data_IF_428218706107
#
_entry.id   IF_428218706107
#
_cell.length_a   1.000
_cell.length_b   1.000
_cell.length_c   1.000
_cell.angle_alpha   90.00
_cell.angle_beta   90.00
_cell.angle_gamma   90.00
#
_symmetry.space_group_name_H-M   'P 1'
#
loop_
_entity.id
_entity.type
_entity.pdbx_description
1 polymer ?
#
# COMPACT_ATOMS: atom_id res chain seq x y z
N UNK A 1 -35.73 -9.29 -29.68
CA UNK A 1 -34.84 -8.23 -28.99
C UNK A 1 -33.65 -8.53 -29.13
N UNK A 2 -32.92 -8.19 -30.00
CA UNK A 2 -31.29 -9.03 -30.21
C UNK A 2 -30.21 -8.43 -29.13
N UNK A 3 -30.33 -9.73 -28.17
CA UNK A 3 -29.85 -9.50 -26.94
C UNK A 3 -27.86 -8.62 -27.30
N UNK A 4 -27.56 -7.31 -27.23
CA UNK A 4 -26.57 -6.56 -27.50
C UNK A 4 -25.31 -7.85 -26.80
N UNK A 5 -24.24 -8.22 -27.40
CA UNK A 5 -22.74 -8.76 -26.75
C UNK A 5 -22.40 -7.84 -25.48
N UNK A 6 -22.08 -8.21 -24.58
CA UNK A 6 -21.61 -8.06 -23.72
C UNK A 6 -20.61 -7.43 -23.75
N UNK A 7 -19.46 -7.77 -24.99
CA UNK A 7 -18.35 -7.19 -25.30
C UNK A 7 -18.27 -6.85 -26.95
N UNK A 8 -17.48 -5.36 -26.50
CA UNK A 8 -16.86 -5.14 -28.33
C UNK A 8 -16.74 -6.31 -29.15
N UNK A 9 -17.03 -5.98 -30.47
CA UNK A 9 -17.03 -7.15 -31.40
C UNK A 9 -15.00 -6.76 -31.72
N UNK A 10 -14.62 -7.69 -32.37
CA UNK A 10 -13.39 -8.07 -32.39
C UNK A 10 -12.81 -7.41 -33.40
N UNK A 11 -13.40 -6.99 -34.45
CA UNK A 11 -12.77 -6.10 -35.17
C UNK A 11 -12.47 -4.50 -34.64
N UNK A 12 -13.79 -4.36 -33.70
CA UNK A 12 -13.38 -2.65 -33.47
C UNK A 12 -12.28 -2.81 -32.39
N UNK A 13 -12.06 -3.79 -31.43
CA UNK A 13 -11.02 -3.73 -30.79
C UNK A 13 -9.82 -3.99 -31.56
N UNK A 14 -9.87 -4.86 -32.39
CA UNK A 14 -8.15 -5.04 -33.30
C UNK A 14 -7.95 -3.42 -33.71
N UNK A 15 -8.96 -2.87 -34.16
CA UNK A 15 -8.65 -0.92 -34.42
C UNK A 15 -8.21 -0.15 -33.35
N UNK A 16 -8.99 -0.55 -32.41
CA UNK A 16 -9.00 0.63 -30.96
C UNK A 16 -7.05 -0.04 -30.43
N UNK A 17 -7.20 -1.19 -30.60
CA UNK A 17 -5.55 -1.76 -29.92
C UNK A 17 -4.37 -1.38 -30.76
N UNK A 18 -4.58 -0.64 -31.66
CA UNK A 18 -3.41 -0.04 -32.95
C UNK A 18 -3.40 1.20 -32.54
N UNK A 19 -3.89 2.04 -32.14
CA UNK A 19 -4.14 3.32 -31.94
C UNK A 19 -3.53 3.58 -30.21
N UNK A 20 -2.16 4.49 -30.59
CA UNK A 20 -1.82 4.86 -29.24
C UNK A 20 -0.83 3.61 -28.66
N UNK A 21 -0.51 3.00 -29.17
CA UNK A 21 0.48 2.25 -29.07
C UNK A 21 1.42 1.97 -28.27
N UNK A 22 2.39 3.19 -27.92
CA UNK A 22 3.18 3.44 -27.05
C UNK A 22 2.45 4.19 -25.66
N UNK A 23 1.14 3.96 -25.35
CA UNK A 23 0.88 3.95 -24.34
C UNK A 23 0.92 2.70 -23.32
N UNK A 24 1.51 1.38 -23.75
CA UNK A 24 1.44 0.29 -22.90
C UNK A 24 0.24 -0.18 -22.81
N UNK A 25 0.12 -0.56 -21.41
CA UNK A 25 -0.61 -1.44 -20.70
C UNK A 25 -1.70 -0.12 -21.10
N UNK A 26 -2.16 1.38 -21.04
CA UNK A 26 -3.43 2.33 -20.72
C UNK A 26 -3.83 1.98 -22.10
N UNK A 27 -5.01 1.58 -22.15
CA UNK A 27 -5.75 1.72 -23.75
C UNK A 27 -6.79 2.64 -23.59
N UNK A 28 -7.30 2.70 -24.70
CA UNK A 28 -9.01 3.64 -24.81
C UNK A 28 -9.92 3.34 -24.11
N UNK A 29 -9.93 2.20 -23.66
CA UNK A 29 -10.96 1.98 -22.60
C UNK A 29 -10.83 1.78 -20.75
N UNK A 30 -9.38 2.71 -20.81
CA UNK A 30 -8.93 3.16 -19.43
C UNK A 30 -10.16 4.58 -18.83
N UNK A 31 -10.63 4.36 -18.00
CA UNK A 31 -11.84 5.26 -17.92
C UNK A 31 -11.20 6.02 -16.22
N UNK A 32 -10.39 5.44 -15.30
CA UNK A 32 -10.36 5.95 -14.21
C UNK A 32 -9.49 7.53 -14.45
N UNK A 33 -9.69 8.44 -13.47
CA UNK A 33 -9.21 10.00 -13.94
C UNK A 33 -7.57 9.54 -12.97
N UNK A 34 -6.61 9.34 -14.33
CA UNK A 34 -5.15 8.85 -14.42
C UNK A 34 -4.11 9.71 -13.52
N UNK A 35 -4.63 11.33 -13.52
CA UNK A 35 -3.83 12.00 -12.70
C UNK A 35 -4.11 11.78 -11.09
N UNK A 36 -5.46 11.81 -10.59
CA UNK A 36 -5.90 11.52 -9.27
C UNK A 36 -5.60 9.80 -9.10
N UNK A 37 -5.29 8.85 -9.42
CA UNK A 37 -4.96 7.45 -9.22
C UNK A 37 -3.07 7.56 -9.05
N UNK A 38 -2.78 8.56 -9.93
CA UNK A 38 -1.09 8.36 -10.07
C UNK A 38 -0.77 9.05 -8.38
N UNK A 39 -1.60 10.16 -8.03
CA UNK A 39 -1.67 11.18 -6.97
C UNK A 39 -1.51 10.12 -5.77
N UNK A 40 -2.62 9.06 -5.61
CA UNK A 40 -3.22 8.53 -4.81
C UNK A 40 -2.38 7.34 -4.51
N UNK A 41 -1.66 6.99 -5.68
CA UNK A 41 -0.33 5.75 -5.42
C UNK A 41 1.14 6.51 -4.74
N UNK A 42 1.27 7.65 -5.10
CA UNK A 42 2.25 8.51 -4.82
C UNK A 42 2.21 8.51 -3.36
N UNK A 43 1.15 8.84 -2.69
CA UNK A 43 0.57 9.61 -1.24
C UNK A 43 1.08 7.74 -0.36
N UNK A 44 0.22 6.86 -0.86
CA UNK A 44 0.39 5.27 -0.62
C UNK A 44 1.80 4.72 -0.65
N UNK A 45 2.65 5.14 -1.46
CA UNK A 45 4.28 4.73 -1.80
C UNK A 45 5.08 5.46 -0.77
N UNK A 46 4.54 6.83 -0.52
CA UNK A 46 5.30 7.17 0.81
C UNK A 46 4.87 6.95 2.22
N UNK A 47 3.74 6.10 2.19
CA UNK A 47 3.34 5.59 3.73
C UNK A 47 3.98 4.48 3.67
N UNK A 48 4.18 3.40 2.68
CA UNK A 48 5.03 2.19 2.53
C UNK A 48 6.56 2.48 3.16
N UNK A 49 6.78 3.55 2.37
CA UNK A 49 8.51 4.21 2.71
C UNK A 49 8.80 4.34 4.54
N UNK A 50 7.57 5.22 5.12
CA UNK A 50 7.69 5.84 6.21
C UNK A 50 7.32 4.40 7.04
N UNK A 51 6.58 3.44 7.00
CA UNK A 51 6.56 2.21 7.81
C UNK A 51 7.56 1.37 7.41
N UNK A 52 8.27 1.52 6.29
CA UNK A 52 9.52 0.62 5.99
C UNK A 52 10.83 1.05 7.43
N UNK A 53 10.95 2.43 7.22
CA UNK A 53 11.93 2.94 7.85
C UNK A 53 11.71 3.06 9.62
N UNK A 54 10.67 3.11 10.25
CA UNK A 54 10.11 3.10 11.40
C UNK A 54 10.19 1.37 11.56
N UNK A 55 9.60 0.36 11.12
CA UNK A 55 9.73 -0.79 11.21
C UNK A 55 10.97 -1.35 11.50
N UNK A 56 11.97 -0.69 10.48
CA UNK A 56 13.28 -0.45 10.68
C UNK A 56 14.21 -0.58 11.78
N UNK A 57 13.89 0.95 12.47
CA UNK A 57 14.05 1.55 13.29
C UNK A 57 13.49 0.47 14.54
N UNK A 58 12.93 0.27 14.70
CA UNK A 58 12.06 -0.82 16.28
C UNK A 58 12.39 -2.25 15.81
N UNK A 59 12.96 -2.93 14.97
CA UNK A 59 14.13 -3.91 14.88
C UNK A 59 14.77 -3.46 15.91
N UNK A 60 15.78 -2.67 15.20
CA UNK A 60 17.25 -2.43 16.06
C UNK A 60 16.90 -2.15 17.61
N UNK A 61 16.08 -0.97 17.98
CA UNK A 61 15.82 -0.66 18.69
C UNK A 61 14.77 -1.60 20.30
N UNK A 62 13.98 -2.39 19.65
CA UNK A 62 13.15 -3.87 20.48
C UNK A 62 14.90 -4.19 21.62
N UNK A 63 14.41 -4.32 22.75
CA UNK A 63 15.40 -4.62 23.90
C UNK A 63 14.78 -5.11 24.94
N UNK A 64 14.85 -6.37 25.65
CA UNK A 64 14.85 -6.92 26.86
C UNK A 64 14.65 -8.35 26.62
N UNK A 65 13.68 -9.18 27.69
CA UNK A 65 13.63 -10.33 27.42
C UNK A 65 12.37 -10.95 26.43
N UNK A 66 11.68 -10.24 26.48
CA UNK A 66 10.42 -10.88 24.81
C UNK A 66 11.15 -10.13 23.33
N UNK A 67 12.03 -8.87 23.57
CA UNK A 67 12.28 -8.51 22.40
C UNK A 67 12.50 -9.19 20.89
N UNK A 68 13.26 -10.40 21.12
CA UNK A 68 13.80 -11.19 19.82
C UNK A 68 12.40 -11.88 19.23
N UNK A 69 11.51 -12.28 20.00
CA UNK A 69 10.22 -12.33 18.56
C UNK A 69 9.93 -10.93 18.07
N UNK A 70 9.68 -9.98 18.99
CA UNK A 70 8.97 -8.96 18.32
C UNK A 70 9.32 -8.29 17.51
N UNK A 71 10.79 -8.49 17.46
CA UNK A 71 12.04 -7.64 16.54
C UNK A 71 12.10 -8.32 15.19
N UNK A 72 12.15 -9.98 15.48
CA UNK A 72 11.77 -10.34 14.02
C UNK A 72 10.46 -9.97 13.05
N UNK A 73 9.80 -9.86 14.18
CA UNK A 73 7.84 -9.42 13.40
C UNK A 73 8.14 -8.20 12.65
N UNK A 74 8.68 -7.07 13.43
CA UNK A 74 9.02 -5.51 12.83
C UNK A 74 10.07 -5.91 11.82
N UNK A 75 11.33 -6.80 11.37
CA UNK A 75 12.02 -6.74 10.47
C UNK A 75 11.45 -7.51 9.41
N UNK A 76 10.21 -8.22 9.43
CA UNK A 76 9.28 -9.18 8.63
C UNK A 76 8.75 -8.39 7.87
N UNK A 77 7.72 -7.57 8.71
CA UNK A 77 6.60 -6.35 8.40
C UNK A 77 7.51 -5.21 7.80
N UNK A 78 8.68 -4.45 7.95
CA UNK A 78 9.33 -3.82 7.12
C UNK A 78 9.99 -4.48 6.20
N UNK A 79 9.88 -5.32 5.53
CA UNK A 79 10.04 -6.16 4.18
C UNK A 79 8.90 -6.93 3.60
N UNK A 80 7.82 -6.39 4.00
CA UNK A 80 6.87 -6.92 3.46
C UNK A 80 5.63 -4.92 2.94
N UNK A 81 6.41 -4.37 3.99
CA UNK A 81 5.91 -2.82 3.22
C UNK A 81 6.52 -2.54 1.96
N UNK A 82 8.30 -2.93 2.08
CA UNK A 82 8.96 -2.62 1.24
C UNK A 82 8.37 -3.51 -0.23
N UNK A 83 7.90 -4.56 0.54
CA UNK A 83 7.15 -5.04 -0.97
C UNK A 83 6.03 -4.49 -1.77
N UNK A 84 5.32 -3.98 -0.67
CA UNK A 84 4.19 -2.98 -1.21
C UNK A 84 4.53 -1.74 -2.08
N UNK A 85 5.25 -1.23 -1.54
CA UNK A 85 6.40 0.24 -1.86
C UNK A 85 6.80 -0.49 -3.18
N UNK A 86 7.15 -1.46 -3.68
CA UNK A 86 7.69 -1.57 -5.11
C UNK A 86 6.54 -2.16 -6.08
N UNK A 87 5.34 -2.67 -5.51
CA UNK A 87 4.01 -2.82 -5.86
C UNK A 87 3.59 -1.54 -6.91
N UNK A 88 3.35 -0.89 -5.49
CA UNK A 88 3.03 0.23 -6.19
C UNK A 88 4.10 1.46 -6.71
N UNK A 89 5.02 1.42 -6.86
CA UNK A 89 6.17 1.75 -7.72
C UNK A 89 5.41 1.40 -8.92
N UNK A 90 5.64 -0.01 -9.14
CA UNK A 90 5.80 -0.70 -10.38
C UNK A 90 4.07 -0.33 -11.37
N UNK A 91 3.32 -0.03 -10.23
CA UNK A 91 2.02 0.40 -10.89
C UNK A 91 1.91 1.96 -11.43
N UNK A 92 2.80 2.76 -10.48
CA UNK A 92 2.66 4.39 -11.09
C UNK A 92 3.27 3.93 -12.47
N UNK A 93 4.35 3.38 -12.83
CA UNK A 93 5.20 3.47 -14.08
C UNK A 93 4.44 2.94 -14.94
N UNK A 94 3.67 2.20 -14.86
CA UNK A 94 2.81 0.85 -15.95
C UNK A 94 1.54 1.81 -15.92
N UNK A 95 1.25 3.05 -15.18
CA UNK A 95 0.09 3.90 -15.48
C UNK A 95 0.89 5.29 -16.28
N UNK A 96 2.21 5.07 -16.83
CA UNK A 96 2.62 6.33 -17.05
C UNK A 96 2.87 7.41 -16.03
N UNK A 97 3.67 7.63 -15.11
CA UNK A 97 3.33 8.12 -13.99
C UNK A 97 4.72 8.23 -13.67
N UNK A 98 5.58 8.78 -12.58
CA UNK A 98 6.81 8.56 -12.02
C UNK A 98 6.34 8.16 -10.50
N UNK A 99 6.92 6.95 -9.86
CA UNK A 99 7.32 7.23 -8.30
C UNK A 99 8.13 8.15 -7.97
N UNK A 100 7.41 8.67 -7.09
CA UNK A 100 8.28 10.06 -6.05
C UNK A 100 9.12 9.20 -4.50
N UNK A 101 10.28 8.71 -5.23
CA UNK A 101 11.01 8.66 -3.92
C UNK A 101 11.62 9.26 -3.18
N UNK A 102 11.25 10.50 -3.64
CA UNK A 102 11.94 11.79 -2.32
C UNK A 102 11.67 11.74 -1.27
N UNK A 103 13.06 12.14 -0.64
CA UNK A 103 12.62 12.43 1.07
C UNK A 103 12.01 13.41 1.32
N UNK A 104 12.99 14.53 0.94
CA UNK A 104 12.20 15.48 1.12
C UNK A 104 10.99 15.80 1.36
N UNK A 105 10.11 15.19 0.49
CA UNK A 105 8.38 15.38 0.73
C UNK A 105 8.39 13.94 1.39
N UNK A 106 8.97 12.87 1.61
CA UNK A 106 8.04 11.34 2.08
C UNK A 106 7.21 11.74 3.36
N UNK A 107 7.72 12.37 4.35
CA UNK A 107 6.57 12.62 5.74
C UNK A 107 5.59 13.81 5.13
N UNK A 108 5.41 14.58 4.31
CA UNK A 108 4.21 15.65 3.90
C UNK A 108 3.59 14.63 2.69
N UNK A 109 3.95 13.40 1.93
CA UNK A 109 2.77 12.46 1.28
C UNK A 109 2.18 11.14 2.37
N UNK A 110 2.88 10.97 2.94
CA UNK A 110 2.67 9.59 4.06
C UNK A 110 1.53 10.41 4.69
N UNK A 111 0.63 9.05 4.93
CA UNK A 111 -0.58 8.97 5.77
C UNK A 111 -0.33 8.57 6.98
N UNK A 112 0.83 7.70 7.26
CA UNK A 112 1.22 7.44 8.22
C UNK A 112 2.46 8.79 9.22
N UNK A 113 2.54 8.57 10.34
CA UNK A 113 3.36 9.48 11.04
C UNK A 113 4.81 8.50 11.49
N UNK A 114 5.64 9.29 11.31
CA UNK A 114 6.94 8.72 11.74
C UNK A 114 6.95 8.90 13.17
N UNK A 115 6.81 7.67 14.11
CA UNK A 115 6.68 8.03 15.57
C UNK A 115 7.84 6.83 15.95
N UNK A 116 8.77 7.94 16.70
CA UNK A 116 10.08 6.26 17.10
C UNK A 116 10.00 5.51 18.54
N UNK A 117 8.45 5.76 19.12
CA UNK A 117 8.42 5.02 19.99
C UNK A 117 9.47 5.62 20.91
N UNK A 118 8.95 5.02 22.63
CA UNK A 118 10.07 4.85 23.36
C UNK A 118 10.29 4.28 24.74
N UNK A 119 9.49 2.46 24.01
CA UNK A 119 9.23 1.59 24.86
C UNK A 119 8.83 0.32 23.94
N UNK A 120 8.98 -0.86 23.66
CA UNK A 120 8.65 -1.78 23.14
C UNK A 120 7.16 -1.76 23.25
N UNK A 121 6.35 -1.56 24.11
CA UNK A 121 4.77 -1.20 24.17
C UNK A 121 4.37 -0.12 23.45
N UNK A 122 5.12 0.81 23.33
CA UNK A 122 4.89 2.01 22.59
C UNK A 122 5.25 2.11 21.07
N UNK A 123 6.36 1.19 20.78
CA UNK A 123 6.46 0.82 19.49
C UNK A 123 5.42 -0.02 18.70
N UNK A 124 5.20 -0.80 19.33
CA UNK A 124 4.18 -2.04 18.43
C UNK A 124 2.55 -1.13 18.69
N UNK A 125 2.62 -0.37 19.78
CA UNK A 125 1.40 0.30 19.47
C UNK A 125 0.94 1.20 18.40
N UNK A 126 2.03 2.22 18.15
CA UNK A 126 2.50 3.13 17.36
C UNK A 126 2.45 2.61 15.67
N UNK A 127 3.44 1.27 15.60
CA UNK A 127 3.04 0.37 14.44
C UNK A 127 1.69 0.38 14.03
N UNK A 128 0.90 -0.76 14.93
CA UNK A 128 -0.99 -0.63 14.96
C UNK A 128 -1.59 0.63 14.67
N UNK A 129 -1.03 1.70 15.24
CA UNK A 129 -1.58 2.72 14.43
C UNK A 129 -1.51 3.02 12.94
N UNK A 130 -0.60 2.75 12.63
CA UNK A 130 -0.09 3.09 11.15
C UNK A 130 -0.85 1.89 10.51
N UNK A 131 -0.80 0.53 11.17
CA UNK A 131 -1.68 -0.33 10.19
C UNK A 131 -3.00 0.05 10.16
N UNK A 132 -3.40 0.48 11.07
CA UNK A 132 -5.13 1.22 10.78
C UNK A 132 -5.02 2.29 9.82
N UNK A 133 -3.92 3.15 9.85
CA UNK A 133 -4.26 4.48 8.64
C UNK A 133 -4.08 3.55 7.48
N UNK A 134 -3.44 2.92 7.49
CA UNK A 134 -2.90 2.34 6.61
C UNK A 134 -4.51 1.36 5.23
N UNK A 135 -4.98 0.76 6.49
CA UNK A 135 -6.08 -0.30 6.01
C UNK A 135 -7.88 0.76 6.03
N UNK A 136 -7.82 2.09 6.37
CA UNK A 136 -8.70 2.93 6.60
C UNK A 136 -8.09 3.46 5.45
N UNK A 137 -6.85 4.15 4.68
CA UNK A 137 -6.76 4.75 3.47
C UNK A 137 -7.00 3.80 2.25
N UNK A 138 -6.59 2.29 2.22
CA UNK A 138 -6.20 1.57 1.05
C UNK A 138 -7.89 1.37 0.74
N UNK A 139 -8.87 0.99 1.93
CA UNK A 139 -10.21 0.42 2.15
C UNK A 139 -10.82 2.13 1.11
N UNK A 140 -10.65 3.02 1.00
CA UNK A 140 -11.30 3.78 0.53
C UNK A 140 -10.53 4.77 -0.81
N UNK A 141 -9.23 3.99 -1.32
CA UNK A 141 -8.46 3.77 -2.38
C UNK A 141 -9.30 2.41 -3.37
N UNK A 142 -9.75 1.83 -2.97
CA UNK A 142 -10.32 0.93 -3.50
C UNK A 142 -11.82 0.81 -3.96
N UNK A 143 -12.53 1.71 -3.19
CA UNK A 143 -14.05 2.34 -3.13
C UNK A 143 -13.91 3.48 -4.21
N UNK A 144 -12.97 4.35 -4.34
CA UNK A 144 -12.54 5.10 -4.95
C UNK A 144 -12.51 4.70 -6.82
N UNK A 145 -11.58 3.54 -6.79
CA UNK A 145 -11.36 2.93 -8.14
C UNK A 145 -12.56 2.12 -8.55
N UNK A 146 -13.11 1.90 -7.72
CA UNK A 146 -14.04 0.70 -8.49
C UNK A 146 -14.04 0.21 -9.51
N UNK A 147 -14.87 0.32 -10.32
CA UNK A 147 -14.70 -0.46 -11.40
C UNK A 147 -13.89 0.24 -12.61
N UNK A 148 -13.69 1.07 -12.61
CA UNK A 148 -12.76 1.95 -13.70
C UNK A 148 -11.16 1.61 -13.71
N UNK A 149 -10.58 1.03 -12.86
CA UNK A 149 -9.50 0.47 -12.78
C UNK A 149 -9.22 -1.21 -11.81
N UNK A 150 -9.63 -2.02 -12.33
CA UNK A 150 -9.74 -2.90 -11.82
C UNK A 150 -8.01 -4.07 -11.54
N UNK A 151 -7.30 -3.52 -12.16
CA UNK A 151 -6.01 -4.07 -12.00
C UNK A 151 -5.38 -3.05 -10.78
N UNK A 152 -5.24 -1.83 -10.76
CA UNK A 152 -4.82 -0.85 -9.77
C UNK A 152 -5.64 -1.58 -8.28
N UNK A 153 -7.54 -1.67 -8.41
CA UNK A 153 -8.09 -1.69 -7.56
C UNK A 153 -7.66 -3.15 -6.71
N UNK A 154 -6.98 -4.46 -7.40
CA UNK A 154 -6.70 -5.56 -7.07
C UNK A 154 -5.44 -6.12 -6.13
N UNK A 155 -4.28 -5.18 -6.95
CA UNK A 155 -3.29 -4.51 -6.25
C UNK A 155 -3.43 -4.00 -4.84
N UNK A 156 -4.37 -2.79 -4.42
CA UNK A 156 -4.61 -2.25 -3.70
C UNK A 156 -5.71 -3.16 -2.77
N UNK A 157 -6.69 -4.05 -2.95
CA UNK A 157 -6.80 -4.87 -2.03
C UNK A 157 -6.32 -6.67 -1.81
N UNK A 158 -4.80 -6.98 -2.29
CA UNK A 158 -4.05 -7.72 -1.92
C UNK A 158 -3.13 -6.83 -0.66
N UNK A 159 -2.63 -5.84 -0.68
CA UNK A 159 -2.04 -4.89 0.53
C UNK A 159 -2.97 -4.88 1.43
N UNK A 160 -3.86 -4.23 1.19
CA UNK A 160 -4.91 -4.10 2.47
C UNK A 160 -4.98 -5.70 3.21
N UNK A 161 -5.25 -6.82 2.42
CA UNK A 161 -5.59 -7.78 3.06
C UNK A 161 -4.25 -8.20 3.73
N UNK A 162 -2.85 -7.36 3.59
CA UNK A 162 -1.80 -7.79 4.69
C UNK A 162 -1.82 -6.93 5.59
N UNK A 163 -1.90 -5.62 5.52
CA UNK A 163 -1.77 -4.52 6.49
C UNK A 163 -3.35 -5.34 7.66
N UNK A 164 -4.38 -5.63 6.89
CA UNK A 164 -5.42 -6.37 8.11
C UNK A 164 -4.63 -7.79 9.12
N UNK A 165 -4.02 -8.31 8.39
CA UNK A 165 -3.14 -9.48 9.06
C UNK A 165 -1.94 -8.58 9.87
N UNK A 166 -1.26 -7.56 9.60
CA UNK A 166 -0.33 -6.97 10.29
C UNK A 166 -1.17 -6.24 11.41
N UNK A 167 -2.11 -5.59 11.24
CA UNK A 167 -2.85 -5.31 12.68
C UNK A 167 -2.96 -6.26 13.80
N UNK A 168 -3.84 -7.44 12.99
CA UNK A 168 -4.06 -8.28 14.04
C UNK A 168 -3.03 -9.17 14.77
N UNK A 169 -1.42 -9.02 14.00
CA UNK A 169 -0.55 -9.87 14.86
C UNK A 169 0.13 -8.61 15.72
N UNK A 170 0.03 -7.36 15.50
CA UNK A 170 0.24 -6.55 16.57
C UNK A 170 -0.62 -5.96 17.54
N UNK A 171 -1.77 -6.71 17.22
CA UNK A 171 -3.05 -6.16 18.38
C UNK A 171 -2.56 -7.49 19.42
N UNK A 172 -2.47 -8.89 18.98
CA UNK A 172 -2.11 -10.23 19.79
C UNK A 172 -0.45 -9.35 20.79
N UNK A 173 0.47 -9.30 20.03
CA UNK A 173 1.46 -8.60 20.60
C UNK A 173 1.38 -7.78 21.90
N UNK A 174 0.52 -6.80 21.50
CA UNK A 174 0.32 -6.16 22.46
C UNK A 174 -0.52 -6.68 23.52
N UNK A 175 -1.36 -7.60 23.22
CA UNK A 175 -1.97 -8.15 24.57
C UNK A 175 -1.29 -9.35 25.69
N UNK A 176 -0.15 -9.97 24.37
CA UNK A 176 0.86 -10.62 25.41
C UNK A 176 1.98 -10.14 25.90
N UNK A 177 1.67 -8.54 25.95
CA UNK A 177 2.95 -7.90 26.89
C UNK A 177 2.67 -7.99 28.27
N UNK A 178 3.58 -8.16 29.34
CA UNK A 178 3.47 -8.13 30.58
C UNK A 178 2.60 -6.67 31.12
N UNK A 179 1.43 -6.87 31.57
CA UNK A 179 0.81 -5.47 31.95
C UNK A 179 1.59 -5.47 33.30
N UNK A 180 2.37 -4.43 33.08
CA UNK A 180 2.76 -3.60 34.82
C UNK A 180 1.93 -3.02 35.42
N UNK A 181 2.37 -4.13 36.63
CA UNK A 181 1.49 -4.38 37.65
C UNK A 181 1.88 -2.56 38.21
#
# INVERSE_FOLDING_TARGET
>A
MTQKSPLTDVKTLREQARRNIDDGAITSSYTADRTKVLKLLNEALATELICVLRYRRHYFMAKGIESKSIAAEFLEHANEELGHADLIAERIVQLGGEPDFSPDSLISRSHAEYIPGDSLANMIKEDLVAERIAIDSYREMVEYLGNQDSTTRRMLESILAVEEQHAEELADLLEDLPKKM
#
